data_IF_216899206198
#
_entry.id   IF_216899206198
#
_cell.length_a   1.000
_cell.length_b   1.000
_cell.length_c   1.000
_cell.angle_alpha   90.00
_cell.angle_beta   90.00
_cell.angle_gamma   90.00
#
_symmetry.space_group_name_H-M   'P 1'
#
loop_
_entity.id
_entity.type
_entity.pdbx_description
1 polymer ?
#
# COMPACT_ATOMS: atom_id res chain seq x y z
N UNK A 1 -13.28 1.70 -12.59
CA UNK A 1 -12.43 2.83 -12.91
C UNK A 1 -11.65 2.49 -13.96
N UNK A 2 -11.67 1.60 -14.63
CA UNK A 2 -10.69 1.14 -16.43
C UNK A 2 -11.93 2.20 -17.39
N UNK A 3 -12.66 2.33 -17.18
CA UNK A 3 -14.30 3.01 -18.49
C UNK A 3 -13.85 4.44 -18.26
N UNK A 4 -13.57 4.96 -17.18
CA UNK A 4 -13.58 6.50 -16.86
C UNK A 4 -12.16 7.05 -16.47
N UNK A 5 -11.37 6.46 -16.33
CA UNK A 5 -9.79 7.00 -15.97
C UNK A 5 -8.73 6.62 -16.57
N UNK A 6 -8.23 7.37 -17.79
CA UNK A 6 -6.87 6.87 -18.49
C UNK A 6 -5.63 6.92 -17.49
N UNK A 7 -4.65 5.65 -17.80
CA UNK A 7 -3.60 5.93 -16.92
C UNK A 7 -2.40 6.87 -17.31
N UNK A 8 -2.46 7.48 -18.57
CA UNK A 8 -1.37 7.99 -18.61
C UNK A 8 -1.87 9.83 -18.21
N UNK A 9 -3.00 10.31 -18.48
CA UNK A 9 -3.75 11.00 -17.87
C UNK A 9 -3.55 11.40 -16.72
N UNK A 10 -3.84 10.24 -15.55
CA UNK A 10 -4.15 10.30 -14.06
C UNK A 10 -2.44 10.49 -13.85
N UNK A 11 -1.68 9.67 -14.31
CA UNK A 11 -0.07 9.65 -14.25
C UNK A 11 0.52 11.05 -14.37
N UNK A 12 -0.17 11.89 -15.60
CA UNK A 12 0.91 12.78 -15.97
C UNK A 12 -0.26 14.29 -15.40
N UNK A 13 -1.38 13.96 -15.45
CA UNK A 13 -2.24 15.26 -15.40
C UNK A 13 -2.94 15.41 -13.80
N UNK A 14 -3.36 14.47 -13.25
CA UNK A 14 -3.82 14.30 -12.29
C UNK A 14 -2.71 13.81 -10.62
N UNK A 15 -1.92 12.81 -10.66
CA UNK A 15 -1.34 12.45 -9.45
C UNK A 15 -0.02 13.35 -8.69
N UNK A 16 0.01 14.74 -10.29
CA UNK A 16 1.15 15.72 -9.68
C UNK A 16 0.15 16.40 -8.66
N UNK A 17 -0.67 16.92 -8.56
CA UNK A 17 -1.81 17.64 -7.84
C UNK A 17 -2.35 17.00 -6.56
N UNK A 18 -2.08 15.39 -6.64
CA UNK A 18 -2.08 14.76 -5.60
C UNK A 18 -0.77 14.89 -4.47
N UNK A 19 0.11 14.60 -5.09
CA UNK A 19 1.46 15.07 -4.65
C UNK A 19 1.80 15.68 -3.03
N UNK A 20 2.31 15.24 -1.91
CA UNK A 20 1.72 16.30 -0.89
C UNK A 20 3.47 16.92 -0.97
N UNK A 21 3.52 17.35 0.07
CA UNK A 21 5.34 18.23 0.50
C UNK A 21 6.12 17.02 1.38
N UNK A 22 5.54 16.99 2.18
CA UNK A 22 6.69 15.70 2.76
C UNK A 22 7.80 14.41 1.95
N UNK A 23 8.49 14.38 2.23
CA UNK A 23 9.37 13.49 1.65
C UNK A 23 9.62 14.24 -0.30
N UNK A 24 9.40 15.34 -0.17
CA UNK A 24 9.91 15.79 -1.49
C UNK A 24 11.14 16.88 -1.85
N UNK A 25 11.72 16.62 -1.19
CA UNK A 25 13.14 17.34 -0.92
C UNK A 25 13.61 17.59 -2.47
N UNK A 26 13.74 16.09 -3.16
CA UNK A 26 14.04 15.87 -4.95
C UNK A 26 13.26 16.84 -5.60
N UNK A 27 12.09 16.69 -5.33
CA UNK A 27 10.95 17.28 -6.60
C UNK A 27 11.23 19.16 -6.18
N UNK A 28 12.13 19.64 -5.29
CA UNK A 28 12.07 21.28 -5.22
C UNK A 28 11.44 21.56 -4.03
N UNK A 29 10.88 20.79 -3.07
CA UNK A 29 10.42 21.07 -1.77
C UNK A 29 11.01 20.23 -0.42
N UNK A 30 12.93 21.19 -0.61
CA UNK A 30 13.62 20.60 0.35
C UNK A 30 13.13 21.07 2.22
N UNK A 31 12.28 21.94 2.19
CA UNK A 31 12.04 22.70 3.59
C UNK A 31 10.17 22.36 3.74
N UNK A 32 9.49 21.86 2.76
CA UNK A 32 7.87 21.46 2.61
C UNK A 32 7.33 22.30 2.08
N UNK A 33 6.20 23.31 3.11
CA UNK A 33 5.69 24.48 2.28
C UNK A 33 5.45 25.71 3.17
N UNK A 34 5.64 26.73 3.16
CA UNK A 34 5.39 27.81 3.59
C UNK A 34 4.71 28.06 3.94
N UNK A 35 3.28 28.29 4.68
CA UNK A 35 2.44 28.24 5.40
C UNK A 35 2.71 29.54 5.65
N UNK A 36 2.15 30.93 4.92
CA UNK A 36 2.79 32.38 5.20
C UNK A 36 0.93 32.70 5.81
N UNK A 37 1.21 33.20 6.88
CA UNK A 37 -0.49 34.07 7.75
C UNK A 37 -0.31 35.60 7.48
N UNK A 38 0.30 36.13 6.94
CA UNK A 38 0.58 37.24 6.51
C UNK A 38 1.89 38.01 7.95
N UNK A 39 2.19 37.59 8.93
CA UNK A 39 3.08 38.23 9.99
C UNK A 39 4.42 38.11 9.61
N UNK A 40 4.61 37.86 8.13
CA UNK A 40 6.36 37.32 8.12
C UNK A 40 7.13 36.33 8.58
N UNK A 41 6.30 35.31 9.45
CA UNK A 41 6.56 34.28 10.05
C UNK A 41 6.44 32.92 8.97
N UNK A 42 7.94 32.09 9.21
CA UNK A 42 7.93 31.53 8.43
C UNK A 42 7.60 30.06 9.08
N UNK A 43 6.66 29.45 8.41
CA UNK A 43 6.10 28.02 9.39
C UNK A 43 6.08 26.55 8.20
N UNK A 44 7.14 26.76 8.13
CA UNK A 44 7.36 25.20 6.98
C UNK A 44 6.67 24.19 7.39
N UNK A 45 5.61 23.20 6.74
CA UNK A 45 5.36 22.15 6.87
C UNK A 45 5.38 21.44 6.13
N UNK A 46 5.39 20.27 6.64
CA UNK A 46 5.85 19.06 5.94
C UNK A 46 4.45 18.14 5.83
N UNK A 47 3.60 17.95 4.75
CA UNK A 47 2.46 16.91 4.80
C UNK A 47 2.23 16.20 3.40
N UNK A 48 2.37 14.70 4.10
CA UNK A 48 2.21 13.74 2.89
C UNK A 48 0.74 14.19 1.87
N UNK A 49 0.64 13.53 0.14
CA UNK A 49 -0.02 13.65 -0.09
C UNK A 49 -1.50 12.32 0.10
N UNK A 50 -2.16 12.87 -1.04
CA UNK A 50 -3.32 12.00 -0.69
C UNK A 50 -3.01 10.50 -1.37
N UNK A 51 -3.69 9.66 -0.43
CA UNK A 51 -3.65 7.93 -1.06
C UNK A 51 -4.39 7.10 -0.24
N UNK A 52 -4.89 6.01 -0.56
CA UNK A 52 -6.09 5.44 0.32
C UNK A 52 -5.91 4.80 1.06
N UNK A 53 -4.68 4.79 1.97
CA UNK A 53 -4.57 4.53 3.09
C UNK A 53 -5.07 5.85 4.22
N UNK A 54 -5.74 6.71 3.55
CA UNK A 54 -6.70 8.07 4.75
C UNK A 54 -8.03 7.63 4.47
N UNK A 55 -8.68 6.26 3.24
CA UNK A 55 -9.71 5.51 4.11
C UNK A 55 -9.81 4.72 4.93
N UNK A 56 -11.03 5.34 5.71
CA UNK A 56 -11.68 5.00 6.94
C UNK A 56 -11.46 3.45 6.83
N UNK A 57 -12.91 2.82 5.93
CA UNK A 57 -13.34 2.00 5.70
C UNK A 57 -12.05 0.79 5.25
N UNK A 58 -11.04 0.96 4.28
CA UNK A 58 -10.33 -0.12 4.72
C UNK A 58 -9.55 -0.31 5.91
N UNK A 59 -8.79 0.77 6.31
CA UNK A 59 -8.91 0.51 8.06
C UNK A 59 -9.31 -0.23 9.16
N UNK A 60 -10.93 0.27 8.98
CA UNK A 60 -11.83 -0.72 9.35
C UNK A 60 -12.30 -2.27 9.66
N UNK A 61 -11.69 -2.38 8.12
CA UNK A 61 -11.59 -3.74 7.91
C UNK A 61 -10.68 -4.34 8.69
N UNK A 62 -9.10 -4.10 8.43
CA UNK A 62 -7.96 -4.45 8.83
C UNK A 62 -8.19 -4.56 10.71
N UNK A 63 -9.42 -3.55 11.28
CA UNK A 63 -8.87 -3.39 12.86
C UNK A 63 -10.44 -4.47 13.63
N UNK A 64 -11.19 -5.18 12.72
CA UNK A 64 -12.07 -5.37 12.79
C UNK A 64 -11.70 -6.62 12.86
N UNK A 65 -11.03 -7.55 11.48
CA UNK A 65 -10.33 -8.71 11.28
C UNK A 65 -9.18 -8.89 12.45
N UNK A 66 -8.81 -7.98 12.91
CA UNK A 66 -7.14 -8.14 13.61
C UNK A 66 -6.23 -8.52 13.08
N UNK A 67 -6.07 -7.32 11.68
CA UNK A 67 -4.43 -7.45 10.87
C UNK A 67 -3.91 -6.53 11.56
N UNK A 68 -2.92 -6.57 11.57
CA UNK A 68 -1.75 -5.61 12.45
C UNK A 68 -0.66 -5.43 11.19
N UNK A 69 -0.77 -4.21 11.20
CA UNK A 69 0.21 -3.48 9.67
C UNK A 69 1.51 -3.38 10.49
N UNK A 70 3.15 -3.44 10.34
CA UNK A 70 4.16 -3.08 10.65
C UNK A 70 4.68 -2.03 9.73
N UNK A 71 5.83 -1.18 9.87
CA UNK A 71 6.50 -0.57 9.32
C UNK A 71 6.59 -1.35 8.25
N UNK A 72 7.14 -0.31 6.67
CA UNK A 72 7.40 -1.04 5.61
C UNK A 72 8.95 -1.77 5.55
N UNK A 73 8.99 -3.08 5.34
CA UNK A 73 10.16 -3.64 5.48
C UNK A 73 10.45 -4.78 6.65
N UNK A 74 9.74 -3.99 7.75
CA UNK A 74 9.71 -5.39 8.88
C UNK A 74 8.87 -6.43 8.66
N UNK A 75 9.41 -7.38 8.28
CA UNK A 75 8.59 -8.81 8.39
C UNK A 75 8.72 -9.58 9.64
N UNK A 76 7.77 -10.20 9.80
CA UNK A 76 7.36 -10.79 11.43
C UNK A 76 7.98 -12.34 11.08
N UNK A 77 8.80 -12.87 11.11
CA UNK A 77 9.60 -14.27 10.86
C UNK A 77 11.40 -14.29 11.74
N UNK A 78 11.51 -13.20 12.26
CA UNK A 78 12.73 -12.95 13.45
C UNK A 78 11.99 -12.71 14.50
N UNK A 79 11.80 -14.07 15.74
CA UNK A 79 11.81 -13.42 17.03
C UNK A 79 13.54 -12.56 17.15
N UNK A 80 13.38 -11.07 17.78
CA UNK A 80 14.49 -10.56 17.78
C UNK A 80 15.87 -10.68 18.44
N UNK A 81 16.33 -12.37 18.05
CA UNK A 81 17.32 -12.48 18.89
C UNK A 81 18.12 -11.32 19.22
N UNK A 82 18.04 -10.91 20.69
CA UNK A 82 18.93 -9.50 21.26
C UNK A 82 19.92 -9.53 20.42
N UNK A 83 20.38 -8.63 19.54
CA UNK A 83 21.46 -8.29 18.50
C UNK A 83 21.94 -7.08 19.99
N UNK A 84 22.83 -7.34 20.77
CA UNK A 84 23.40 -6.38 21.70
C UNK A 84 24.21 -5.39 20.83
N UNK A 85 23.51 -4.53 20.36
CA UNK A 85 24.22 -3.25 19.85
C UNK A 85 24.06 -2.10 21.24
N UNK A 86 24.82 -1.92 21.64
CA UNK A 86 25.25 -0.45 22.88
C UNK A 86 24.38 0.46 22.95
N UNK A 87 23.38 1.38 23.92
CA UNK A 87 23.06 2.29 23.53
C UNK A 87 23.61 3.64 23.28
N UNK A 88 23.41 4.14 21.67
CA UNK A 88 24.20 5.29 21.55
C UNK A 88 23.13 6.38 22.38
N UNK A 89 23.34 7.22 23.06
CA UNK A 89 22.61 8.20 23.84
C UNK A 89 21.49 8.85 23.03
N UNK A 90 21.55 9.24 21.81
CA UNK A 90 21.18 10.20 20.75
C UNK A 90 19.30 9.68 20.01
N UNK A 91 18.66 8.77 20.94
CA UNK A 91 17.65 8.40 20.30
C UNK A 91 16.96 8.18 21.25
N UNK A 92 15.75 9.13 21.50
CA UNK A 92 14.37 9.06 22.01
C UNK A 92 13.81 7.97 21.76
N UNK A 93 12.67 6.77 22.53
CA UNK A 93 12.28 5.82 22.40
C UNK A 93 11.60 5.71 21.14
N UNK A 94 11.77 5.41 19.82
CA UNK A 94 11.52 5.58 18.54
C UNK A 94 10.26 5.09 18.49
N UNK A 95 8.95 5.83 18.38
CA UNK A 95 7.88 5.33 17.63
C UNK A 95 8.26 4.67 16.39
N UNK A 96 8.43 3.56 16.02
CA UNK A 96 8.58 3.23 15.03
C UNK A 96 7.37 3.17 13.79
N UNK A 97 7.18 4.34 13.13
CA UNK A 97 6.33 5.02 12.24
C UNK A 97 5.85 4.19 11.30
N UNK A 98 4.09 3.95 11.91
CA UNK A 98 3.70 2.81 10.80
C UNK A 98 2.78 4.28 10.12
N UNK A 99 3.17 3.85 8.81
CA UNK A 99 2.22 4.55 8.07
C UNK A 99 0.89 5.05 8.08
N UNK A 100 0.15 3.77 8.20
CA UNK A 100 -1.36 3.34 8.18
C UNK A 100 -1.63 4.42 9.18
N UNK A 101 -1.25 3.80 10.75
CA UNK A 101 -1.34 5.05 11.51
C UNK A 101 -1.39 6.20 11.19
N UNK A 102 -0.03 6.52 10.78
CA UNK A 102 0.10 8.37 10.71
C UNK A 102 -1.22 8.55 9.41
N UNK A 103 -1.98 8.12 8.37
CA UNK A 103 -3.13 8.55 8.12
C UNK A 103 -4.01 8.45 8.37
N UNK A 104 -4.42 8.12 9.71
CA UNK A 104 -5.38 8.36 10.75
C UNK A 104 -5.28 9.99 10.86
N UNK A 105 -4.65 10.54 11.24
CA UNK A 105 -4.32 11.77 11.42
C UNK A 105 -4.55 12.93 10.04
N UNK A 106 -4.84 12.46 8.45
CA UNK A 106 -5.28 12.77 7.72
C UNK A 106 -6.88 12.46 7.30
N UNK A 107 -7.48 11.70 8.31
CA UNK A 107 -8.80 11.70 8.28
C UNK A 107 -9.43 12.39 9.20
N UNK A 108 -11.30 12.57 8.43
CA UNK A 108 -11.48 13.36 9.37
C UNK A 108 -11.88 13.12 10.92
N UNK A 109 -12.17 13.58 11.94
CA UNK A 109 -11.82 13.53 13.38
C UNK A 109 -12.44 12.21 13.27
N UNK A 110 -14.13 12.56 13.41
CA UNK A 110 -14.77 11.40 13.73
C UNK A 110 -14.32 10.34 13.49
N UNK A 111 -14.40 9.98 12.17
CA UNK A 111 -13.35 8.83 11.41
C UNK A 111 -12.33 8.05 12.37
N UNK A 112 -11.55 8.95 12.73
CA UNK A 112 -10.40 8.34 12.91
C UNK A 112 -10.46 7.82 14.74
N UNK A 113 -11.61 8.76 15.19
CA UNK A 113 -12.16 8.51 16.78
C UNK A 113 -12.73 6.99 16.73
N UNK A 114 -13.43 6.94 15.46
CA UNK A 114 -14.34 5.58 15.45
C UNK A 114 -12.98 4.27 15.37
N UNK A 115 -12.11 4.66 14.46
CA UNK A 115 -11.45 3.85 14.40
C UNK A 115 -10.27 3.32 15.64
N UNK A 116 -10.18 4.35 16.58
CA UNK A 116 -9.50 4.10 17.52
C UNK A 116 -10.45 3.40 18.61
N UNK A 117 -11.52 3.63 18.71
CA UNK A 117 -13.10 3.13 19.69
C UNK A 117 -13.01 1.70 19.33
N UNK A 118 -13.22 1.45 18.14
CA UNK A 118 -13.40 -0.21 17.09
C UNK A 118 -11.88 -1.06 17.79
N UNK A 119 -10.95 -0.12 17.68
CA UNK A 119 -9.82 -0.79 18.07
C UNK A 119 -9.66 -1.11 19.20
N UNK A 120 -10.03 -0.50 20.65
CA UNK A 120 -10.49 -1.09 21.46
C UNK A 120 -11.19 -2.69 22.08
N UNK A 121 -12.67 -2.48 21.66
CA UNK A 121 -13.33 -3.50 21.59
C UNK A 121 -13.14 -5.05 20.47
N UNK A 122 -12.76 -4.69 19.46
CA UNK A 122 -12.93 -5.79 18.06
C UNK A 122 -11.86 -6.58 18.76
N UNK A 123 -12.73 -7.91 18.86
CA UNK A 123 -12.39 -9.32 19.14
C UNK A 123 -13.25 -10.37 18.59
N UNK A 124 -13.33 -9.82 17.29
CA UNK A 124 -13.31 -10.96 16.36
C UNK A 124 -12.49 -12.68 16.01
N UNK A 125 -10.71 -11.38 15.93
CA UNK A 125 -10.75 -12.81 15.91
C UNK A 125 -9.76 -13.62 16.86
N UNK A 126 -10.13 -12.96 18.24
CA UNK A 126 -9.93 -13.63 19.84
C UNK A 126 -11.00 -14.81 20.09
N UNK A 127 -12.34 -14.37 19.24
CA UNK A 127 -13.69 -15.22 19.67
C UNK A 127 -13.44 -16.25 18.39
N UNK A 128 -13.24 -16.12 17.07
CA UNK A 128 -13.19 -17.27 16.58
C UNK A 128 -11.80 -18.16 16.70
N UNK A 129 -11.06 -17.49 17.21
CA UNK A 129 -9.75 -18.67 17.61
C UNK A 129 -9.94 -18.60 18.80
N UNK A 130 -10.66 -18.71 19.76
CA UNK A 130 -11.58 -19.53 21.25
C UNK A 130 -12.62 -20.49 20.75
N UNK A 131 -13.13 -20.36 19.72
CA UNK A 131 -14.41 -21.15 19.28
C UNK A 131 -13.65 -21.93 17.66
N UNK A 132 -12.14 -22.23 17.47
CA UNK A 132 -11.66 -22.89 16.71
C UNK A 132 -12.41 -24.67 15.99
N UNK A 133 -13.83 -25.02 17.48
CA UNK A 133 -13.75 -26.11 17.16
C UNK A 133 -15.52 -25.90 16.32
N UNK A 134 -15.68 -24.83 15.78
CA UNK A 134 -16.17 -24.45 14.68
C UNK A 134 -15.88 -24.34 13.17
N UNK A 135 -16.07 -25.16 12.72
CA UNK A 135 -15.65 -24.71 11.49
C UNK A 135 -16.12 -23.80 10.28
N UNK A 136 -17.66 -23.67 10.68
CA UNK A 136 -18.21 -23.36 9.65
C UNK A 136 -17.90 -21.10 10.30
N UNK A 137 -17.68 -21.22 10.70
CA UNK A 137 -17.34 -20.27 12.02
C UNK A 137 -15.93 -19.84 11.56
N UNK A 138 -15.08 -20.47 11.72
CA UNK A 138 -13.52 -20.36 11.13
C UNK A 138 -13.58 -20.03 9.61
N UNK A 139 -14.39 -21.05 9.04
CA UNK A 139 -14.39 -20.80 7.54
C UNK A 139 -14.71 -19.02 7.45
N UNK A 140 -16.12 -18.69 7.84
CA UNK A 140 -16.57 -17.33 7.86
C UNK A 140 -15.62 -16.49 7.33
N UNK A 141 -14.88 -16.21 9.19
CA UNK A 141 -14.34 -15.30 9.28
C UNK A 141 -12.15 -15.49 8.06
N UNK A 142 -12.13 -16.94 7.65
CA UNK A 142 -10.87 -16.55 6.78
C UNK A 142 -11.36 -16.34 5.11
N UNK A 143 -12.81 -16.70 4.92
CA UNK A 143 -13.25 -15.74 3.80
C UNK A 143 -12.97 -14.32 4.02
N UNK A 144 -13.52 -13.94 4.52
CA UNK A 144 -13.16 -12.25 5.17
C UNK A 144 -12.20 -11.83 4.87
N UNK A 145 -10.78 -12.72 5.17
CA UNK A 145 -9.60 -12.46 4.63
C UNK A 145 -9.30 -12.61 2.85
N UNK A 146 -9.64 -13.65 2.75
CA UNK A 146 -9.28 -14.06 1.76
C UNK A 146 -9.87 -12.95 0.48
N UNK A 147 -11.16 -12.53 0.80
CA UNK A 147 -11.73 -11.19 0.49
C UNK A 147 -11.10 -10.03 -0.14
N UNK A 148 -10.55 -10.04 1.57
CA UNK A 148 -10.35 -8.38 1.30
C UNK A 148 -8.46 -8.80 0.75
N UNK A 149 -7.86 -9.64 0.94
CA UNK A 149 -6.30 -9.92 0.11
C UNK A 149 -6.34 -9.92 -1.05
N UNK A 150 -7.90 -10.65 -2.02
CA UNK A 150 -7.95 -10.33 -3.36
C UNK A 150 -8.44 -8.92 -3.50
N UNK A 151 -8.82 -8.09 -2.63
CA UNK A 151 -9.13 -6.75 -2.89
C UNK A 151 -7.87 -6.00 -3.16
N UNK A 152 -7.11 -6.30 -2.24
CA UNK A 152 -5.29 -5.74 -2.10
C UNK A 152 -4.78 -6.46 -3.19
N UNK A 153 -5.38 -6.91 -4.15
CA UNK A 153 -4.11 -7.38 -5.25
C UNK A 153 -4.53 -6.97 -6.32
N UNK A 154 -6.13 -6.67 -6.49
CA UNK A 154 -6.48 -5.73 -7.36
C UNK A 154 -6.19 -4.52 -7.16
N UNK A 155 -5.69 -4.06 -5.96
CA UNK A 155 -5.22 -2.40 -6.13
C UNK A 155 -3.66 -2.42 -6.54
N UNK A 156 -3.29 -3.49 -6.17
CA UNK A 156 -1.85 -3.29 -6.62
C UNK A 156 -1.98 -3.48 -8.32
N UNK A 157 -2.76 -4.55 -8.87
CA UNK A 157 -2.79 -4.44 -10.55
C UNK A 157 -3.05 -2.98 -10.68
N UNK A 158 -3.93 -2.28 -9.78
CA UNK A 158 -4.32 -0.81 -10.29
C UNK A 158 -2.91 0.21 -10.28
N UNK A 159 -2.53 -0.25 -9.37
CA UNK A 159 -1.51 0.48 -8.74
C UNK A 159 -0.46 0.47 -10.50
N UNK A 160 0.10 -1.04 -10.74
CA UNK A 160 0.84 -1.17 -11.87
C UNK A 160 0.62 -0.12 -13.05
N UNK A 161 -0.40 -0.56 -13.51
CA UNK A 161 -1.35 0.20 -14.48
C UNK A 161 -1.48 1.54 -14.83
N UNK A 162 -1.34 2.23 -13.50
CA UNK A 162 -1.97 3.54 -13.60
C UNK A 162 -0.58 4.41 -12.80
N UNK A 163 0.09 4.01 -12.15
CA UNK A 163 1.49 4.28 -11.73
C UNK A 163 3.22 3.57 -12.40
N UNK A 164 3.26 2.07 -12.55
CA UNK A 164 4.30 1.63 -12.53
C UNK A 164 4.19 1.53 -14.66
N UNK A 165 3.49 1.23 -15.17
CA UNK A 165 3.80 1.55 -16.08
C UNK A 165 3.76 2.51 -17.18
N UNK A 166 3.22 3.82 -16.55
CA UNK A 166 3.52 5.26 -16.83
C UNK A 166 4.82 5.77 -16.69
N UNK A 167 5.24 4.65 -15.25
CA UNK A 167 6.49 5.42 -14.91
C UNK A 167 7.96 5.02 -15.69
N UNK A 168 7.74 4.23 -16.45
CA UNK A 168 8.41 3.23 -17.01
C UNK A 168 8.74 3.54 -18.56
N UNK A 169 7.55 4.06 -18.91
CA UNK A 169 7.38 4.62 -20.51
C UNK A 169 7.73 6.15 -20.21
N UNK A 170 7.88 6.79 -19.83
CA UNK A 170 8.54 8.70 -19.30
C UNK A 170 9.68 8.03 -19.05
N UNK A 171 10.33 7.32 -18.26
CA UNK A 171 11.19 7.29 -18.34
C UNK A 171 12.52 6.81 -19.44
N UNK A 172 11.67 5.55 -19.68
CA UNK A 172 12.67 5.29 -21.21
C UNK A 172 12.52 6.06 -22.56
N UNK A 173 11.38 7.22 -22.66
CA UNK A 173 11.23 8.17 -23.53
C UNK A 173 12.46 9.64 -23.68
N UNK A 174 12.82 9.38 -21.98
CA UNK A 174 13.23 10.57 -21.68
C UNK A 174 14.97 10.18 -22.06
N UNK A 175 15.27 8.81 -21.81
CA UNK A 175 16.57 8.23 -22.39
C UNK A 175 17.08 8.33 -23.87
N UNK A 176 15.88 8.87 -24.57
CA UNK A 176 16.11 8.53 -25.86
C UNK A 176 16.14 10.34 -26.42
N UNK A 177 16.35 10.68 -25.62
CA UNK A 177 16.00 12.48 -25.96
C UNK A 177 17.81 13.13 -25.32
N UNK A 178 18.05 13.62 -26.07
CA UNK A 178 19.41 14.45 -25.83
C UNK A 178 19.18 15.42 -24.71
N UNK A 179 20.65 15.74 -23.90
CA UNK A 179 19.97 15.96 -22.82
C UNK A 179 20.17 17.85 -22.32
N UNK A 180 19.66 18.35 -23.35
CA UNK A 180 19.52 19.78 -23.25
C UNK A 180 18.15 20.41 -23.78
N UNK A 181 17.44 19.11 -24.08
CA UNK A 181 15.85 19.60 -24.44
C UNK A 181 14.89 19.41 -23.02
N UNK A 182 15.39 18.73 -21.93
CA UNK A 182 14.71 18.29 -20.81
C UNK A 182 14.67 19.45 -19.47
N UNK A 183 14.69 20.42 -19.80
CA UNK A 183 14.36 21.52 -19.12
C UNK A 183 13.03 21.49 -18.58
N UNK A 184 12.19 21.04 -19.25
CA UNK A 184 10.90 20.62 -19.03
C UNK A 184 9.85 20.84 -18.24
N UNK A 185 9.85 20.79 -16.99
CA UNK A 185 8.83 20.75 -15.86
C UNK A 185 8.90 19.44 -15.23
N UNK A 186 9.70 19.75 -14.21
CA UNK A 186 9.94 18.51 -13.01
C UNK A 186 8.36 18.29 -12.48
N UNK A 187 7.47 17.11 -12.38
CA UNK A 187 6.48 17.18 -12.20
C UNK A 187 6.80 16.48 -10.13
N UNK A 188 6.02 16.92 -9.56
CA UNK A 188 6.50 16.91 -7.95
C UNK A 188 5.95 14.84 -7.56
N UNK A 189 5.30 14.63 -8.30
CA UNK A 189 4.76 13.01 -8.35
C UNK A 189 5.80 12.42 -9.06
N UNK A 190 6.64 12.89 -9.93
CA UNK A 190 7.59 12.23 -11.17
C UNK A 190 9.12 12.34 -11.26
N UNK A 191 9.65 13.46 -10.07
CA UNK A 191 10.53 13.57 -9.73
C UNK A 191 11.48 12.33 -8.93
N UNK A 192 12.14 12.00 -9.33
CA UNK A 192 12.66 10.47 -8.56
C UNK A 192 14.21 11.05 -9.82
N UNK A 193 14.65 12.03 -9.54
CA UNK A 193 16.23 12.82 -10.00
C UNK A 193 17.33 12.29 -8.83
N UNK A 194 17.89 10.94 -8.77
CA UNK A 194 19.48 10.86 -8.40
C UNK A 194 20.66 12.06 -9.20
N UNK A 195 20.83 13.22 -8.73
CA UNK A 195 21.75 14.05 -8.89
C UNK A 195 22.97 12.99 -8.48
N UNK A 196 23.99 12.25 -9.80
CA UNK A 196 25.15 12.07 -9.03
C UNK A 196 25.84 13.01 -9.05
N UNK A 197 26.54 13.79 -7.76
CA UNK A 197 27.37 14.25 -7.57
C UNK A 197 28.57 13.96 -8.60
N UNK A 198 29.24 14.96 -9.38
CA UNK A 198 29.81 14.87 -10.25
C UNK A 198 31.10 15.21 -9.25
N UNK A 199 31.99 14.82 -8.81
CA UNK A 199 33.17 14.93 -7.79
C UNK A 199 33.90 13.20 -7.39
N UNK A 200 34.57 12.37 -7.93
CA UNK A 200 35.27 11.51 -7.67
C UNK A 200 35.66 10.44 -8.77
N UNK A 201 36.76 10.64 -9.10
CA UNK A 201 37.45 9.64 -10.00
C UNK A 201 37.97 8.37 -9.12
N UNK A 202 37.49 7.24 -9.53
CA UNK A 202 37.79 6.24 -8.58
C UNK A 202 37.14 4.46 -8.88
N UNK A 203 38.29 4.25 -10.35
CA UNK A 203 37.74 2.85 -10.78
C UNK A 203 37.14 2.32 -9.55
N UNK A 204 36.12 1.21 -9.70
CA UNK A 204 35.56 -0.05 -9.29
C UNK A 204 35.07 -0.72 -10.49
N UNK A 205 35.99 -1.94 -11.07
CA UNK A 205 34.95 -3.21 -11.47
C UNK A 205 33.40 -3.34 -10.79
N UNK A 206 32.73 -4.12 -11.49
CA UNK A 206 32.15 -5.24 -10.67
C UNK A 206 30.64 -4.85 -10.97
N UNK A 207 29.91 -5.93 -11.57
CA UNK A 207 27.79 -6.08 -11.57
C UNK A 207 27.00 -5.10 -12.03
N UNK A 208 26.47 -5.45 -13.36
CA UNK A 208 25.40 -4.76 -13.91
C UNK A 208 24.55 -5.35 -12.71
N UNK A 209 24.21 -4.54 -11.51
CA UNK A 209 22.75 -4.01 -10.91
C UNK A 209 21.88 -3.13 -11.48
N UNK A 210 20.82 -3.53 -11.75
CA UNK A 210 19.98 -2.78 -12.07
C UNK A 210 19.68 -2.16 -11.55
N UNK A 211 19.94 -0.77 -10.80
CA UNK A 211 19.77 0.24 -10.12
C UNK A 211 18.25 0.79 -9.47
N UNK A 212 17.40 -0.23 -8.36
CA UNK A 212 16.22 -0.47 -8.53
C UNK A 212 15.30 1.13 -7.97
N UNK A 213 15.57 1.88 -8.90
CA UNK A 213 14.86 3.24 -8.69
C UNK A 213 13.57 3.15 -7.58
N UNK A 214 13.44 3.06 -6.05
CA UNK A 214 12.28 2.97 -5.68
C UNK A 214 11.00 3.65 -5.78
N UNK A 215 10.38 3.10 -6.30
CA UNK A 215 9.20 4.23 -7.01
C UNK A 215 8.41 4.69 -5.61
N UNK A 216 8.35 6.16 -5.33
CA UNK A 216 7.63 6.57 -4.28
C UNK A 216 5.97 6.53 -4.45
N UNK A 217 4.74 6.75 -3.47
CA UNK A 217 3.37 6.87 -3.85
C UNK A 217 3.39 8.21 -3.47
N UNK A 218 2.37 8.75 -3.81
CA UNK A 218 1.87 10.13 -3.32
C UNK A 218 1.84 10.63 -1.88
N UNK A 219 1.87 9.55 -1.28
CA UNK A 219 2.07 9.43 0.86
C UNK A 219 3.81 9.31 0.48
N UNK A 220 4.28 9.18 0.00
CA UNK A 220 5.75 8.82 0.13
C UNK A 220 6.54 7.60 0.41
N UNK A 221 5.99 6.79 0.83
CA UNK A 221 6.43 5.42 0.77
C UNK A 221 6.44 4.73 -0.31
N UNK A 222 7.68 3.79 -0.18
CA UNK A 222 7.92 2.96 -1.61
C UNK A 222 6.91 1.92 -1.71
N UNK A 223 6.41 2.12 -2.87
CA UNK A 223 4.80 2.10 -2.95
C UNK A 223 4.77 0.51 -2.89
N UNK A 224 5.27 -0.50 -3.98
CA UNK A 224 5.38 -1.52 -4.16
C UNK A 224 5.47 -2.72 -2.89
N UNK A 225 6.63 -1.96 -2.41
CA UNK A 225 6.97 -2.92 -0.99
C UNK A 225 5.91 -2.87 -0.02
N UNK A 226 5.07 -1.44 0.20
CA UNK A 226 4.55 -0.95 1.09
C UNK A 226 2.74 -1.99 0.27
N UNK A 227 2.51 -1.96 -0.54
CA UNK A 227 1.82 -2.65 -0.99
C UNK A 227 1.47 -3.77 -0.57
N UNK A 228 2.27 -5.00 -1.06
CA UNK A 228 2.33 -6.27 -1.06
C UNK A 228 3.03 -6.85 0.85
N UNK A 229 3.65 -6.02 1.37
CA UNK A 229 3.44 -6.32 2.72
C UNK A 229 2.05 -6.37 3.45
N UNK A 230 1.54 -5.24 3.12
CA UNK A 230 -0.05 -5.17 3.63
C UNK A 230 -0.68 -6.24 3.08
N UNK A 231 -0.87 -6.33 1.79
CA UNK A 231 -1.51 -7.85 1.50
C UNK A 231 -0.95 -8.86 2.18
N UNK A 232 0.19 -9.48 2.42
CA UNK A 232 0.59 -10.45 3.37
C UNK A 232 0.43 -11.05 4.40
N UNK A 233 0.38 -9.01 5.45
CA UNK A 233 0.05 -9.13 6.75
C UNK A 233 -1.73 -9.43 6.48
N UNK A 234 -2.63 -9.80 5.55
CA UNK A 234 -3.75 -9.61 5.54
C UNK A 234 -3.87 -11.04 5.91
N UNK A 235 -3.30 -12.37 5.82
CA UNK A 235 -3.12 -13.23 5.44
C UNK A 235 -2.65 -13.82 6.93
N UNK A 236 -2.35 -13.22 8.29
CA UNK A 236 -1.71 -13.75 8.91
C UNK A 236 -2.59 -13.81 9.88
N UNK A 237 -3.67 -13.43 10.33
CA UNK A 237 -4.50 -14.11 10.69
C UNK A 237 -5.53 -15.04 11.01
N UNK A 238 -5.57 -15.48 9.77
CA UNK A 238 -6.10 -16.75 9.15
C UNK A 238 -5.80 -18.04 10.17
N UNK A 239 -6.66 -18.51 10.43
CA UNK A 239 -7.16 -19.48 11.62
C UNK A 239 -6.67 -20.81 11.04
N UNK A 240 -7.26 -21.16 9.81
CA UNK A 240 -7.17 -22.23 9.29
C UNK A 240 -5.94 -22.90 8.50
N UNK A 241 -5.46 -23.65 9.05
CA UNK A 241 -3.98 -24.00 8.51
C UNK A 241 -3.90 -24.13 6.80
N UNK A 242 -4.78 -24.93 6.41
CA UNK A 242 -5.03 -24.59 4.70
C UNK A 242 -5.56 -23.50 3.95
N UNK A 243 -5.95 -22.58 4.85
CA UNK A 243 -6.07 -20.90 4.29
C UNK A 243 -5.21 -20.27 4.40
N UNK A 244 -4.30 -20.11 5.75
CA UNK A 244 -2.97 -19.89 5.58
C UNK A 244 -2.22 -20.01 4.06
N UNK A 245 -1.97 -21.55 4.49
CA UNK A 245 -1.19 -22.25 3.20
C UNK A 245 -1.57 -22.02 1.62
N UNK A 246 -2.78 -21.74 1.78
CA UNK A 246 -3.48 -20.61 0.68
C UNK A 246 -3.39 -19.31 0.09
N UNK A 247 -3.15 -18.42 1.06
CA UNK A 247 -3.08 -16.94 0.81
C UNK A 247 -1.79 -17.30 0.90
N UNK A 248 -0.43 -18.01 1.33
CA UNK A 248 0.55 -18.04 0.85
C UNK A 248 1.03 -17.86 0.19
N UNK A 249 0.59 -19.27 -0.67
CA UNK A 249 0.70 -19.99 -2.73
C UNK A 249 0.15 -18.64 -3.11
N UNK A 250 -0.88 -18.24 -3.36
CA UNK A 250 -1.57 -17.46 -3.89
C UNK A 250 -0.38 -16.05 -4.31
N UNK A 251 0.02 -15.99 -3.00
CA UNK A 251 1.07 -14.40 -2.88
C UNK A 251 2.20 -14.79 -3.42
N UNK A 252 2.54 -16.23 -3.55
CA UNK A 252 4.54 -16.90 -4.35
C UNK A 252 3.66 -16.85 -5.81
N UNK A 253 2.77 -17.60 -5.80
CA UNK A 253 2.34 -17.64 -7.95
C UNK A 253 2.67 -16.65 -8.75
N UNK A 254 1.59 -15.70 -7.87
CA UNK A 254 1.57 -14.18 -8.58
C UNK A 254 3.08 -13.39 -8.57
N UNK A 255 3.58 -13.67 -7.45
CA UNK A 255 5.26 -13.24 -7.42
C UNK A 255 6.43 -13.61 -8.38
N UNK A 256 5.95 -14.62 -9.27
CA UNK A 256 6.93 -15.24 -9.87
C UNK A 256 6.60 -15.85 -11.55
N UNK A 257 6.48 -14.99 -12.37
CA UNK A 257 6.47 -15.12 -13.57
C UNK A 257 4.92 -14.91 -14.45
N UNK A 258 4.22 -14.23 -14.12
CA UNK A 258 3.24 -14.57 -14.58
C UNK A 258 2.34 -12.82 -14.83
N UNK A 259 3.84 -12.02 -15.30
CA UNK A 259 3.59 -10.62 -15.70
C UNK A 259 2.97 -10.23 -17.53
N UNK A 260 2.85 -11.83 -18.09
CA UNK A 260 2.19 -11.20 -19.69
C UNK A 260 2.05 -12.49 -19.86
N UNK A 261 0.47 -13.10 -19.68
CA UNK A 261 -0.24 -13.83 -20.46
C UNK A 261 -1.79 -14.20 -20.34
N UNK A 262 -2.27 -14.07 -21.60
CA UNK A 262 -3.64 -13.49 -21.28
C UNK A 262 -4.51 -14.86 -20.57
N UNK A 263 -6.15 -14.46 -20.31
CA UNK A 263 -6.85 -15.40 -19.99
C UNK A 263 -6.57 -16.75 -19.69
N UNK A 264 -6.04 -17.32 -18.24
CA UNK A 264 -6.49 -18.64 -17.89
C UNK A 264 -7.48 -19.05 -18.04
N UNK A 265 -8.86 -19.63 -18.67
CA UNK A 265 -9.92 -19.80 -18.26
C UNK A 265 -9.30 -21.26 -17.47
N UNK A 266 -9.40 -20.75 -16.03
CA UNK A 266 -9.95 -21.92 -15.15
C UNK A 266 -11.01 -22.23 -14.69
N UNK A 267 -11.95 -23.05 -15.27
CA UNK A 267 -13.04 -23.57 -15.50
C UNK A 267 -13.05 -23.99 -13.71
N UNK A 268 -13.63 -22.98 -12.85
CA UNK A 268 -13.64 -23.79 -11.42
C UNK A 268 -15.25 -24.32 -11.21
N UNK A 269 -15.31 -25.21 -11.47
CA UNK A 269 -16.57 -26.11 -10.43
C UNK A 269 -16.65 -25.54 -9.15
N UNK A 270 -16.87 -24.92 -8.46
CA UNK A 270 -17.35 -24.13 -7.73
C UNK A 270 -18.93 -24.54 -7.15
N UNK A 271 -18.84 -25.16 -6.64
CA UNK A 271 -19.99 -26.10 -5.92
C UNK A 271 -20.21 -24.44 -5.26
N UNK A 272 -21.95 -24.35 -5.55
CA UNK A 272 -22.54 -23.15 -5.04
C UNK A 272 -22.60 -23.79 -3.24
N UNK A 273 -21.43 -23.19 -2.31
CA UNK A 273 -22.17 -23.07 -1.20
C UNK A 273 -22.91 -21.91 -0.53
N UNK A 274 -23.82 -21.69 -0.69
CA UNK A 274 -24.92 -21.52 -0.15
C UNK A 274 -24.82 -20.80 1.16
N UNK A 275 -23.72 -19.44 1.62
CA UNK A 275 -24.06 -19.29 3.05
C UNK A 275 -24.99 -17.90 3.26
N UNK A 276 -25.80 -18.55 4.00
CA UNK A 276 -26.70 -17.49 4.37
C UNK A 276 -26.30 -16.38 5.35
N UNK A 277 -26.03 -15.45 5.44
CA UNK A 277 -25.68 -14.57 6.10
C UNK A 277 -26.85 -13.57 6.62
N UNK A 278 -26.74 -12.92 7.63
CA UNK A 278 -28.50 -12.43 8.31
C UNK A 278 -28.37 -10.54 7.40
N UNK A 279 -27.33 -10.57 6.04
CA UNK A 279 -27.73 -9.84 5.35
C UNK A 279 -28.18 -9.95 3.87
N UNK A 280 -28.70 -11.08 3.48
CA UNK A 280 -28.49 -11.80 2.06
C UNK A 280 -27.61 -12.30 1.54
N UNK A 281 -28.16 -13.55 0.79
CA UNK A 281 -27.37 -14.30 -0.42
C UNK A 281 -26.55 -13.30 -0.88
N UNK A 282 -24.90 -14.21 -0.95
CA UNK A 282 -23.95 -13.12 -1.60
C UNK A 282 -23.78 -14.14 -2.49
N UNK A 283 -24.03 -14.27 -4.42
CA UNK A 283 -23.66 -15.15 -5.34
C UNK A 283 -22.90 -14.06 -6.32
N UNK A 284 -21.31 -14.64 -6.08
CA UNK A 284 -20.09 -13.94 -6.94
C UNK A 284 -21.08 -13.43 -8.62
N UNK A 285 -21.99 -14.22 -8.83
CA UNK A 285 -22.82 -13.58 -10.30
C UNK A 285 -23.76 -12.11 -9.78
N UNK A 286 -24.15 -11.91 -8.74
CA UNK A 286 -24.76 -10.83 -9.06
C UNK A 286 -24.61 -9.47 -8.86
N UNK A 287 -24.05 -9.13 -10.41
CA UNK A 287 -23.92 -7.26 -10.79
C UNK A 287 -24.69 -6.89 -10.36
N UNK A 288 -25.94 -6.89 -9.43
CA UNK A 288 -26.65 -5.57 -8.52
C UNK A 288 -26.74 -5.69 -7.64
N UNK A 289 -26.38 -5.47 -6.40
CA UNK A 289 -26.36 -5.89 -4.78
C UNK A 289 -25.86 -5.16 -3.92
N UNK A 290 -25.70 -3.60 -4.17
CA UNK A 290 -25.27 -2.90 -3.35
C UNK A 290 -26.02 -2.68 -1.66
N UNK A 291 -25.52 -2.24 -0.74
CA UNK A 291 -26.10 -1.81 0.26
C UNK A 291 -26.73 -0.05 0.70
N UNK A 292 -26.54 0.51 -0.73
CA UNK A 292 -27.38 1.28 -0.71
C UNK A 292 -28.42 1.75 -1.73
N UNK A 293 -29.44 1.03 -1.40
CA UNK A 293 -30.94 1.32 -2.40
C UNK A 293 -31.70 1.98 -1.02
N UNK A 294 -31.74 3.32 -0.40
CA UNK A 294 -32.91 4.00 0.25
C UNK A 294 -32.10 5.50 -0.39
#
# INVERSE_FOLDING_TARGET
>A
MHESCDPLIFYNRIRPFLAGSKNMAEAGLPLGLNYDDGFGRLDYRFYSGGSNAQSSLIQFFDVVLGIDHRPTGEFGGRKTRQSSESPREDRAPGQRHNFIMEMRRYMPGPHARFLDQVGLVANVRDFVETHADNPQLTLAYDACLAMLSSFRDKHIAIVTRYIIVPSREVRARSRSRSPEATRKRLDLASASRQRKDVGGTGQSSGSTGTANTKLKGTGGTALIPFLKQARDETGEPAVAEWTRRFMTRTNRTEGRGDFFMGKSEVSSIIDEVQVGGLAGTWTMDEEVGGICNY
#
